data_IF_758197398903
#
_entry.id   IF_758197398903
#
_cell.length_a   1.000
_cell.length_b   1.000
_cell.length_c   1.000
_cell.angle_alpha   90.00
_cell.angle_beta   90.00
_cell.angle_gamma   90.00
#
_symmetry.space_group_name_H-M   'P 1'
#
loop_
_entity.id
_entity.type
_entity.pdbx_description
1 polymer ?
#
# COMPACT_ATOMS: atom_id res chain seq x y z
N UNK A 1 6.75 14.57 25.51
CA UNK A 1 7.49 14.23 24.90
C UNK A 1 6.16 13.88 23.53
N UNK A 2 6.14 13.71 22.46
CA UNK A 2 5.16 13.46 21.20
C UNK A 2 5.20 11.59 21.33
N UNK A 3 4.17 10.52 21.83
CA UNK A 3 4.11 9.57 21.51
C UNK A 3 4.46 8.37 20.13
N UNK A 4 5.54 7.94 20.17
CA UNK A 4 5.76 7.16 19.05
C UNK A 4 5.97 5.23 19.37
N UNK A 5 5.89 4.54 18.01
CA UNK A 5 5.44 3.64 17.88
C UNK A 5 6.49 2.84 16.69
N UNK A 6 6.58 1.56 16.86
CA UNK A 6 7.80 0.33 15.91
C UNK A 6 7.01 0.61 14.69
N UNK A 7 7.55 1.52 13.86
CA UNK A 7 6.70 1.17 12.37
C UNK A 7 7.44 0.60 11.41
N UNK A 8 8.74 -0.24 11.32
CA UNK A 8 9.45 -1.27 10.84
C UNK A 8 8.60 -1.73 9.62
N UNK A 9 7.53 -2.65 10.47
CA UNK A 9 6.32 -3.68 9.88
C UNK A 9 5.45 -2.64 8.75
N UNK A 10 5.28 -1.72 8.98
CA UNK A 10 4.03 -1.06 8.20
C UNK A 10 5.08 -0.09 7.22
N UNK A 11 6.03 0.54 7.51
CA UNK A 11 7.54 0.87 6.38
C UNK A 11 7.92 -0.43 5.55
N UNK A 12 8.04 -1.95 6.01
CA UNK A 12 8.20 -2.43 4.84
C UNK A 12 6.92 -2.74 4.16
N UNK A 13 6.16 -2.62 4.78
CA UNK A 13 4.65 -2.95 3.93
C UNK A 13 4.61 -2.14 1.91
N UNK A 14 5.06 -0.63 3.30
CA UNK A 14 4.71 0.51 2.14
C UNK A 14 5.84 0.78 0.97
N UNK A 15 7.19 0.05 1.54
CA UNK A 15 8.56 0.42 0.80
C UNK A 15 8.15 -1.17 -0.74
N UNK A 16 7.58 -2.18 0.03
CA UNK A 16 7.29 -3.02 -0.88
C UNK A 16 6.48 -3.01 -2.04
N UNK A 17 5.16 -2.30 -1.71
CA UNK A 17 4.38 -1.52 -2.26
C UNK A 17 4.70 -0.96 -3.77
N UNK A 18 5.32 0.24 -3.04
CA UNK A 18 6.00 1.23 -4.00
C UNK A 18 7.17 0.63 -4.90
N UNK A 19 7.61 -0.76 -4.70
CA UNK A 19 8.45 -1.17 -5.59
C UNK A 19 7.58 -2.09 -6.49
N UNK A 20 6.54 -2.86 -5.93
CA UNK A 20 6.11 -3.38 -6.97
C UNK A 20 5.21 -3.15 -8.08
N UNK A 21 4.65 -1.83 -7.93
CA UNK A 21 4.28 -0.86 -8.54
C UNK A 21 4.70 0.06 -9.31
N UNK A 22 6.47 -0.13 -9.43
CA UNK A 22 7.60 0.17 -10.08
C UNK A 22 7.56 1.78 -9.90
N UNK A 23 7.17 2.12 -9.01
CA UNK A 23 8.08 3.25 -7.98
C UNK A 23 7.62 4.70 -9.18
N UNK A 24 6.19 4.45 -9.98
CA UNK A 24 5.80 5.57 -10.95
C UNK A 24 4.95 6.30 -9.91
N UNK A 25 4.23 5.95 -9.27
CA UNK A 25 2.94 6.39 -8.51
C UNK A 25 2.63 7.01 -7.17
N UNK A 26 1.99 8.12 -7.14
CA UNK A 26 1.78 8.85 -6.24
C UNK A 26 1.13 8.01 -5.07
N UNK A 27 1.21 9.03 -3.36
CA UNK A 27 0.39 8.24 -2.71
C UNK A 27 -0.73 7.56 -2.00
N UNK A 28 -1.70 8.23 -3.11
CA UNK A 28 -3.25 7.79 -2.86
C UNK A 28 -3.15 6.86 -3.58
N UNK A 29 -2.49 6.08 -4.63
CA UNK A 29 -2.56 5.11 -5.35
C UNK A 29 -1.78 3.88 -4.52
N UNK A 30 -1.01 4.05 -3.92
CA UNK A 30 0.06 3.24 -2.66
C UNK A 30 -0.78 2.91 -2.06
N UNK A 31 -1.55 3.88 -1.41
CA UNK A 31 -2.96 3.61 -0.22
C UNK A 31 -3.93 2.48 -0.84
N UNK A 32 -4.05 3.18 -2.16
CA UNK A 32 -5.25 2.37 -2.75
C UNK A 32 -4.51 0.46 -2.42
N UNK A 33 -3.82 0.60 -3.47
CA UNK A 33 -3.07 -0.91 -3.29
C UNK A 33 -3.27 -1.26 -1.69
N UNK A 34 -2.17 -0.92 -1.24
CA UNK A 34 -1.99 -1.57 0.42
C UNK A 34 -3.15 -1.82 0.96
N UNK A 35 -4.29 -1.01 0.87
CA UNK A 35 -6.02 -1.24 1.41
C UNK A 35 -6.31 -2.34 1.01
N UNK A 36 -6.06 -2.66 -0.36
CA UNK A 36 -7.07 -3.40 -1.29
C UNK A 36 -7.81 -2.80 -1.69
N UNK A 37 -7.77 -1.29 -2.08
CA UNK A 37 -9.55 -1.06 -2.73
C UNK A 37 -9.27 -0.65 -4.45
N UNK A 38 -10.57 -1.59 -4.74
CA UNK A 38 -10.53 -2.04 -6.26
C UNK A 38 -10.93 -0.40 -7.02
N UNK A 39 -10.00 0.01 -8.17
CA UNK A 39 -10.07 0.92 -8.43
C UNK A 39 -9.79 0.84 -10.01
N UNK A 40 -10.70 1.25 -10.95
CA UNK A 40 -10.23 0.72 -12.01
C UNK A 40 -9.03 1.06 -12.92
N UNK A 41 -8.42 2.38 -12.45
CA UNK A 41 -6.98 2.32 -12.56
C UNK A 41 -5.66 1.18 -11.79
N UNK A 42 -6.44 0.63 -11.12
CA UNK A 42 -5.80 -0.42 -10.12
C UNK A 42 -5.96 -1.64 -11.36
N UNK A 43 -7.34 -2.16 -11.37
CA UNK A 43 -7.13 -3.36 -12.20
C UNK A 43 -6.90 -3.04 -14.06
N UNK A 44 -6.62 -1.63 -14.54
CA UNK A 44 -6.03 -1.60 -15.66
C UNK A 44 -4.95 -1.52 -15.86
N UNK A 45 -4.08 -1.57 -14.33
CA UNK A 45 -2.13 -1.94 -14.15
C UNK A 45 -2.10 -3.62 -14.07
N UNK A 46 -3.15 -3.85 -13.70
CA UNK A 46 -2.90 -5.48 -12.95
C UNK A 46 -2.32 -5.25 -11.85
N UNK A 47 -2.82 -3.98 -10.75
CA UNK A 47 -2.41 -4.00 -9.56
C UNK A 47 -2.93 -4.58 -8.15
N UNK A 48 -4.28 -5.36 -8.49
CA UNK A 48 -4.62 -5.80 -7.73
C UNK A 48 -4.95 -7.76 -7.75
N UNK A 49 -3.84 -7.79 -8.59
CA UNK A 49 -2.92 -9.20 -8.45
C UNK A 49 -1.62 -9.07 -7.68
N UNK A 50 -1.19 -7.92 -7.70
CA UNK A 50 0.15 -8.13 -7.20
C UNK A 50 0.13 -8.46 -5.46
N UNK A 51 1.11 -9.12 -4.90
CA UNK A 51 1.01 -9.55 -3.31
C UNK A 51 1.37 -8.55 -2.50
N UNK A 52 1.05 -7.63 -2.89
CA UNK A 52 0.85 -5.96 -1.84
C UNK A 52 -0.36 -5.51 -1.78
N UNK A 53 -1.30 -6.37 -2.72
CA UNK A 53 -2.70 -5.68 -2.67
C UNK A 53 -3.57 -6.26 -1.58
N UNK A 54 -3.80 -4.65 -0.79
CA UNK A 54 -4.50 -5.78 0.68
C UNK A 54 -3.56 -5.74 1.42
N UNK A 55 -2.22 -5.75 1.70
CA UNK A 55 -1.56 -6.28 2.60
C UNK A 55 -1.55 -5.67 3.74
N UNK A 56 -2.15 -4.30 3.36
CA UNK A 56 -1.89 -2.80 5.05
C UNK A 56 -3.30 -2.89 5.34
N UNK A 57 -4.13 -3.72 4.59
CA UNK A 57 -5.85 -3.87 5.48
C UNK A 57 -6.35 -3.86 6.65
N UNK A 58 -5.47 -4.24 7.77
CA UNK A 58 -5.27 -4.35 8.96
C UNK A 58 -4.80 -2.87 9.70
N UNK A 59 -4.39 -2.32 8.91
CA UNK A 59 -3.76 -0.66 9.31
C UNK A 59 -5.13 0.40 8.51
N UNK A 60 -6.50 -0.12 7.57
CA UNK A 60 -7.11 0.49 7.45
C UNK A 60 -7.97 1.29 8.44
N UNK A 61 -7.57 0.90 9.76
CA UNK A 61 -8.63 1.54 11.08
C UNK A 61 -7.89 1.99 12.25
N UNK A 62 -6.69 2.35 12.05
CA UNK A 62 -6.05 3.08 13.00
C UNK A 62 -6.03 4.53 12.60
#
# INVERSE_FOLDING_TARGET
>A
PVETYDGSVAAQKALSCVYRTGQRFGVMHQIDVLTGKQTQRGDDLAHDQLSTFGVGSDMSAM
#
